data_IF_396418883421
#
_entry.id   IF_396418883421
#
_cell.length_a   1.000
_cell.length_b   1.000
_cell.length_c   1.000
_cell.angle_alpha   90.00
_cell.angle_beta   90.00
_cell.angle_gamma   90.00
#
_symmetry.space_group_name_H-M   'P 1'
#
loop_
_entity.id
_entity.type
_entity.pdbx_description
1 polymer ?
#
# COMPACT_ATOMS: atom_id res chain seq x y z
N UNK A 1 -25.43 4.91 -0.52
CA UNK A 1 -25.16 3.82 0.50
C UNK A 1 -24.11 3.91 1.67
N UNK A 2 -23.70 3.98 3.05
CA UNK A 2 -22.93 4.17 3.83
C UNK A 2 -22.09 2.73 4.04
N UNK A 3 -20.63 3.03 3.69
CA UNK A 3 -19.51 1.84 4.05
C UNK A 3 -18.59 2.73 4.52
N UNK A 4 -17.88 2.43 5.27
CA UNK A 4 -16.91 2.24 6.47
C UNK A 4 -15.49 2.04 5.94
N UNK A 5 -14.47 2.72 6.03
CA UNK A 5 -12.65 2.65 5.75
C UNK A 5 -12.27 2.54 6.74
N UNK A 6 -11.55 1.59 6.57
CA UNK A 6 -10.69 2.01 8.24
C UNK A 6 -9.09 1.12 8.06
N UNK A 7 -8.12 2.08 8.69
CA UNK A 7 -7.04 2.16 8.33
C UNK A 7 -6.06 0.89 9.19
N UNK A 8 -5.96 0.13 9.13
CA UNK A 8 -4.91 -0.73 9.88
C UNK A 8 -3.45 -0.80 8.96
N UNK A 9 -2.95 0.23 8.57
CA UNK A 9 -1.29 -0.07 7.90
C UNK A 9 -0.26 0.03 8.87
N UNK A 10 -0.78 -0.92 10.42
CA UNK A 10 0.66 -1.38 11.45
C UNK A 10 1.53 -0.21 11.63
N UNK A 11 2.66 -1.02 12.13
CA UNK A 11 4.28 0.32 12.84
C UNK A 11 4.64 0.96 11.37
N UNK A 12 4.71 0.03 10.18
CA UNK A 12 5.18 0.94 8.78
C UNK A 12 4.61 1.57 8.66
N UNK A 13 3.46 2.10 8.60
CA UNK A 13 2.12 2.55 8.14
C UNK A 13 2.19 4.32 9.45
N UNK A 14 2.38 3.89 10.36
CA UNK A 14 1.73 5.17 11.53
C UNK A 14 2.36 6.58 11.37
N UNK A 15 3.72 6.78 10.47
CA UNK A 15 3.96 8.11 10.75
C UNK A 15 3.50 9.01 9.48
N UNK A 16 2.72 8.24 8.99
CA UNK A 16 1.80 8.96 7.32
C UNK A 16 0.73 9.05 7.16
N UNK A 17 -0.03 10.17 6.53
CA UNK A 17 -1.63 9.93 6.15
C UNK A 17 -1.59 9.11 5.09
N UNK A 18 -2.50 8.88 4.46
CA UNK A 18 -2.77 7.77 3.27
C UNK A 18 -4.24 8.84 3.09
N UNK A 19 -4.15 8.91 1.40
CA UNK A 19 -5.38 9.10 0.64
C UNK A 19 -6.56 8.40 0.30
N UNK A 20 -7.43 8.03 0.65
CA UNK A 20 -8.56 7.31 0.38
C UNK A 20 -8.73 7.81 -1.24
N UNK A 21 -9.22 7.46 -2.50
CA UNK A 21 -9.65 7.79 -3.46
C UNK A 21 -10.49 6.94 -4.16
N UNK A 22 -11.99 7.36 -4.40
CA UNK A 22 -12.87 6.43 -4.87
C UNK A 22 -13.20 7.69 -6.17
N UNK A 23 -13.71 6.64 -7.44
CA UNK A 23 -13.39 7.33 -8.69
C UNK A 23 -12.44 8.13 -9.04
N UNK A 24 -11.26 7.81 -8.89
CA UNK A 24 -10.12 8.73 -8.85
C UNK A 24 -10.21 9.80 -8.91
N UNK A 25 -11.00 10.43 -8.03
CA UNK A 25 -11.13 11.80 -6.83
C UNK A 25 -10.56 11.15 -5.75
N UNK A 26 -9.73 12.23 -5.13
CA UNK A 26 -9.44 12.03 -3.56
C UNK A 26 -10.63 12.88 -2.66
N UNK A 27 -11.78 11.51 -1.87
CA UNK A 27 -12.24 11.97 -1.04
C UNK A 27 -12.20 12.17 0.41
N UNK A 28 -10.97 11.39 0.76
CA UNK A 28 -10.67 11.77 2.30
C UNK A 28 -9.27 11.11 2.43
N UNK A 29 -8.78 11.62 3.58
CA UNK A 29 -7.32 11.41 4.29
C UNK A 29 -7.57 10.79 5.54
N UNK A 30 -6.78 9.68 5.37
CA UNK A 30 -6.84 8.71 6.67
C UNK A 30 -5.36 8.99 7.40
N UNK A 31 -5.41 9.06 8.35
CA UNK A 31 -4.23 9.21 9.71
C UNK A 31 -4.54 7.61 10.50
N UNK A 32 -3.72 7.64 11.23
CA UNK A 32 -3.45 6.24 11.84
C UNK A 32 -4.42 5.67 12.87
N UNK A 33 -5.07 4.64 12.16
CA UNK A 33 -6.15 3.42 12.73
C UNK A 33 -6.87 4.28 12.92
N UNK A 34 -7.42 5.72 11.53
CA UNK A 34 -8.49 6.26 11.91
C UNK A 34 -9.43 4.91 11.27
N UNK A 35 -10.99 5.65 11.23
CA UNK A 35 -11.69 4.92 10.71
C UNK A 35 -12.97 5.96 10.05
N UNK A 36 -13.00 6.11 9.15
CA UNK A 36 -13.92 6.98 8.17
C UNK A 36 -15.30 6.37 7.54
N UNK A 37 -16.43 7.09 7.49
CA UNK A 37 -17.55 6.59 6.99
C UNK A 37 -17.88 7.17 5.80
N UNK A 38 -18.36 6.90 4.51
CA UNK A 38 -18.75 7.56 3.38
C UNK A 38 -20.34 7.17 2.98
N UNK A 39 -20.76 7.81 2.53
CA UNK A 39 -22.19 7.64 1.56
C UNK A 39 -21.76 7.43 0.02
N UNK A 40 -21.65 6.28 -0.80
CA UNK A 40 -21.05 5.73 -1.89
C UNK A 40 -22.29 5.57 -2.91
N UNK A 41 -22.31 6.33 -4.09
CA UNK A 41 -23.41 4.96 -5.29
C UNK A 41 -22.44 4.05 -5.93
N UNK A 42 -22.70 2.79 -6.09
CA UNK A 42 -22.62 2.08 -7.12
C UNK A 42 -22.74 1.89 -8.33
N UNK A 43 -21.99 1.48 -9.26
CA UNK A 43 -20.99 0.91 -9.05
C UNK A 43 -19.48 2.00 -8.67
N UNK A 44 -18.48 2.04 -8.29
CA UNK A 44 -17.38 2.35 -7.66
C UNK A 44 -15.79 2.12 -8.02
N UNK A 45 -15.02 2.81 -8.32
CA UNK A 45 -13.74 2.57 -8.07
C UNK A 45 -12.90 2.93 -6.70
N UNK A 46 -12.22 2.27 -6.55
CA UNK A 46 -11.25 2.57 -4.85
C UNK A 46 -9.94 1.87 -4.76
N UNK A 47 -9.22 3.44 -4.43
CA UNK A 47 -7.63 3.08 -4.67
C UNK A 47 -7.30 4.01 -3.14
N UNK A 48 -5.99 3.36 -2.49
CA UNK A 48 -5.33 4.13 -1.36
C UNK A 48 -3.85 4.89 -2.31
N UNK A 49 -3.65 5.97 -2.04
CA UNK A 49 -2.21 6.69 -2.48
C UNK A 49 -1.83 7.16 -1.34
N UNK A 50 -0.44 6.73 -1.50
CA UNK A 50 0.49 7.76 -0.29
C UNK A 50 1.93 7.89 -1.27
N UNK A 51 1.71 9.48 -1.59
CA UNK A 51 2.85 9.61 -2.81
C UNK A 51 2.78 9.13 -3.81
N UNK A 52 3.67 8.07 -4.10
CA UNK A 52 3.89 7.15 -5.64
C UNK A 52 3.50 5.57 -4.83
N UNK A 53 3.26 5.48 -3.50
CA UNK A 53 2.77 4.14 -3.32
C UNK A 53 1.54 4.24 -3.42
N UNK A 54 0.83 2.97 -3.97
CA UNK A 54 -0.48 2.49 -4.08
C UNK A 54 -0.98 1.68 -4.27
N UNK A 55 -2.33 1.12 -3.98
CA UNK A 55 -3.21 0.29 -4.27
C UNK A 55 -3.37 -0.15 -5.40
N UNK A 56 -3.84 -1.72 -5.74
CA UNK A 56 -4.58 -1.38 -7.28
C UNK A 56 -5.86 -0.88 -6.97
N UNK A 57 -6.21 -0.70 -8.44
CA UNK A 57 -7.61 -0.01 -8.74
C UNK A 57 -8.81 -0.95 -8.74
N UNK A 58 -9.13 -1.04 -7.61
CA UNK A 58 -10.78 -2.21 -6.91
C UNK A 58 -11.65 -1.21 -7.27
N UNK A 59 -12.37 -2.24 -8.11
CA UNK A 59 -14.01 -2.06 -8.92
C UNK A 59 -14.86 -2.74 -7.86
N UNK A 60 -15.90 -1.59 -7.11
CA UNK A 60 -16.55 -2.05 -6.61
C UNK A 60 -18.16 -2.75 -6.98
N UNK A 61 -18.73 -3.45 -7.29
CA UNK A 61 -20.02 -3.42 -7.86
C UNK A 61 -20.97 -4.19 -7.30
N UNK A 62 -20.70 -4.16 -5.91
CA UNK A 62 -21.49 -4.99 -4.46
C UNK A 62 -21.12 -3.98 -3.46
N UNK A 63 -21.38 -3.07 -2.75
CA UNK A 63 -20.88 -2.03 -1.74
C UNK A 63 -20.79 -3.03 -0.03
N UNK A 64 -19.83 -3.27 0.55
CA UNK A 64 -19.71 -3.72 1.67
C UNK A 64 -19.90 -2.90 2.55
N UNK A 65 -20.18 -3.43 3.87
CA UNK A 65 -20.29 -1.91 5.17
C UNK A 65 -19.03 -1.45 5.34
N UNK A 66 -17.77 -2.29 5.28
CA UNK A 66 -16.91 -2.00 5.73
C UNK A 66 -15.36 -2.58 5.00
N UNK A 67 -14.78 -2.06 4.67
CA UNK A 67 -12.87 -2.16 4.15
C UNK A 67 -11.81 -1.76 5.04
N UNK A 68 -10.72 -2.51 4.76
CA UNK A 68 -9.86 -2.16 6.17
C UNK A 68 -8.25 -2.20 5.17
N UNK A 69 -8.05 -1.00 5.04
CA UNK A 69 -6.87 -1.20 4.44
C UNK A 69 -5.23 -1.54 5.16
N UNK A 70 -4.78 -2.18 4.45
CA UNK A 70 -3.54 -2.55 5.18
C UNK A 70 -2.45 -2.31 4.18
N UNK A 71 -1.04 -2.42 5.30
CA UNK A 71 0.20 -2.74 4.39
C UNK A 71 0.40 -3.74 2.98
N UNK A 72 1.00 -3.90 2.27
CA UNK A 72 0.81 -4.93 1.78
C UNK A 72 2.42 -5.72 2.40
N UNK A 73 2.16 -6.61 3.30
CA UNK A 73 3.62 -7.25 4.10
C UNK A 73 4.80 -8.52 3.66
N UNK A 74 3.76 -8.76 2.55
CA UNK A 74 4.63 -9.39 2.12
C UNK A 74 6.04 -8.70 0.89
N UNK A 75 5.60 -7.72 0.15
CA UNK A 75 6.49 -6.82 -0.38
C UNK A 75 7.48 -6.04 0.82
N UNK A 76 6.87 -5.67 2.15
CA UNK A 76 7.31 -5.19 3.37
C UNK A 76 8.85 -6.50 3.70
N UNK A 77 8.40 -7.23 4.02
CA UNK A 77 9.49 -8.11 4.01
C UNK A 77 10.21 -9.00 3.11
N UNK A 78 10.42 -8.76 1.95
CA UNK A 78 11.15 -8.69 0.36
C UNK A 78 12.18 -7.51 1.51
N UNK A 79 11.66 -6.55 1.50
CA UNK A 79 12.71 -4.58 1.34
C UNK A 79 13.71 -4.66 2.04
N UNK A 80 13.95 -5.39 3.27
CA UNK A 80 14.95 -5.43 3.95
C UNK A 80 16.12 -6.69 3.97
N UNK A 81 15.10 -7.57 3.16
CA UNK A 81 16.35 -8.83 2.52
C UNK A 81 17.33 -8.10 1.45
N UNK A 82 16.58 -7.41 0.71
CA UNK A 82 16.80 -6.87 -0.52
C UNK A 82 18.51 -5.68 -0.25
N UNK A 83 17.79 -5.01 0.83
CA UNK A 83 18.26 -3.65 1.28
C UNK A 83 19.60 -4.18 1.47
N UNK A 84 19.44 -5.10 2.62
CA UNK A 84 20.72 -5.89 3.40
C UNK A 84 21.18 -6.82 2.52
N UNK A 85 20.91 -7.57 1.52
CA UNK A 85 22.08 -8.16 0.29
C UNK A 85 22.81 -6.72 -0.68
N UNK A 86 22.22 -6.65 -1.20
CA UNK A 86 22.76 -5.16 -1.91
C UNK A 86 23.67 -4.41 -0.84
N UNK A 87 23.28 -4.04 0.28
CA UNK A 87 24.47 -3.46 0.90
C UNK A 87 25.20 -3.90 1.18
N UNK A 88 24.65 -5.12 2.11
CA UNK A 88 26.62 -6.20 2.43
C UNK A 88 26.93 -6.22 0.96
N UNK A 89 26.60 -7.00 -0.40
CA UNK A 89 26.98 -6.84 -1.36
C UNK A 89 28.08 -5.66 -1.86
N UNK A 90 27.67 -4.03 -1.77
CA UNK A 90 28.27 -3.58 -2.20
C UNK A 90 29.53 -3.17 -0.97
N UNK A 91 29.68 -3.57 0.20
CA UNK A 91 30.76 -3.36 1.37
C UNK A 91 32.00 -4.34 0.79
N UNK A 92 31.19 -5.70 0.55
CA UNK A 92 32.01 -7.12 0.57
C UNK A 92 32.75 -7.28 -0.94
N UNK A 93 31.98 -7.00 -1.97
CA UNK A 93 32.24 -7.11 -3.49
C UNK A 93 33.26 -5.85 -3.98
N UNK A 94 33.13 -4.81 -3.51
CA UNK A 94 33.31 -3.42 -3.36
C UNK A 94 33.94 -3.46 -5.38
N UNK A 95 32.47 -3.61 -5.98
CA UNK A 95 32.80 -3.64 -7.69
C UNK A 95 31.81 -2.67 -7.89
N UNK A 96 32.54 -1.88 -8.52
CA UNK A 96 31.33 -0.94 -9.41
C UNK A 96 30.15 -1.25 -10.27
N UNK A 97 30.40 -2.36 -10.88
CA UNK A 97 29.79 -3.34 -12.19
C UNK A 97 28.14 -3.63 -10.64
N UNK A 98 28.88 -4.42 -9.87
CA UNK A 98 27.90 -5.06 -8.90
C UNK A 98 27.10 -3.94 -8.08
N UNK A 99 27.65 -2.63 -7.85
CA UNK A 99 26.96 -1.32 -7.45
C UNK A 99 25.80 -1.09 -8.26
N UNK A 100 26.21 -0.52 -9.73
CA UNK A 100 25.40 -0.22 -10.56
C UNK A 100 23.74 -1.09 -10.64
N UNK A 101 24.35 -2.29 -10.80
CA UNK A 101 23.57 -3.36 -10.86
C UNK A 101 22.66 -3.38 -9.44
N UNK A 102 23.21 -3.24 -8.66
CA UNK A 102 22.30 -2.88 -7.36
C UNK A 102 21.05 -2.30 -7.43
N UNK A 103 21.25 -0.77 -8.04
CA UNK A 103 20.85 0.51 -8.18
C UNK A 103 19.56 -0.22 -8.80
N UNK A 104 20.03 -0.32 -10.18
CA UNK A 104 19.04 -1.25 -10.77
C UNK A 104 18.03 -1.88 -10.45
N UNK A 105 18.46 -3.20 -9.79
CA UNK A 105 17.63 -4.31 -9.02
C UNK A 105 16.97 -3.00 -7.77
N UNK A 106 17.28 -2.29 -7.17
CA UNK A 106 16.38 -1.40 -6.34
C UNK A 106 15.37 -0.67 -6.85
N UNK A 107 15.68 0.23 -8.01
CA UNK A 107 14.83 0.68 -9.20
C UNK A 107 13.28 -0.59 -9.11
N UNK A 108 14.15 -0.93 -9.88
CA UNK A 108 12.63 -1.92 -10.64
C UNK A 108 12.08 -2.89 -9.75
N UNK A 109 12.48 -2.85 -8.66
CA UNK A 109 11.90 -3.73 -7.39
C UNK A 109 10.78 -2.35 -6.98
N UNK A 110 11.32 -1.01 -6.50
CA UNK A 110 10.55 -0.17 -6.23
C UNK A 110 9.10 0.09 -7.32
N UNK A 111 9.17 0.36 -8.70
CA UNK A 111 8.61 0.38 -9.84
C UNK A 111 8.12 -0.80 -9.49
N UNK A 112 8.27 -2.06 -9.45
CA UNK A 112 7.33 -3.09 -8.81
C UNK A 112 6.23 -3.05 -7.92
N UNK A 113 6.85 -2.45 -6.98
CA UNK A 113 6.05 -2.92 -4.91
C UNK A 113 4.97 -1.24 -5.75
N UNK A 114 5.25 -0.51 -5.89
CA UNK A 114 4.91 1.28 -5.74
C UNK A 114 2.99 1.24 -6.37
N UNK A 115 2.64 0.22 -6.81
CA UNK A 115 1.25 0.06 -7.37
C UNK A 115 0.61 -1.11 -6.00
N UNK A 116 1.48 -1.68 -5.76
CA UNK A 116 1.25 -3.28 -4.58
C UNK A 116 0.78 -2.86 -3.19
N UNK A 117 1.54 -1.46 -3.01
CA UNK A 117 2.16 -1.21 -1.14
C UNK A 117 0.76 -1.46 -0.13
N UNK A 118 -0.27 -0.66 -0.55
CA UNK A 118 -1.15 -0.97 0.36
C UNK A 118 -2.51 -1.99 -0.43
N UNK A 119 -2.87 -3.03 0.20
CA UNK A 119 -4.49 -3.74 -0.05
C UNK A 119 -5.46 -2.91 0.54
N UNK A 120 -7.11 -3.30 0.20
CA UNK A 120 -8.05 -2.81 0.79
C UNK A 120 -8.81 -4.35 0.73
N UNK A 121 -9.09 -4.76 1.87
CA UNK A 121 -10.28 -5.79 2.29
C UNK A 121 -11.41 -5.73 2.88
N UNK A 122 -12.47 -6.20 2.00
CA UNK A 122 -13.48 -6.58 3.10
C UNK A 122 -13.68 -6.87 4.29
N UNK A 123 -13.96 -6.15 5.32
CA UNK A 123 -14.08 -6.95 6.91
C UNK A 123 -15.23 -7.90 7.09
N UNK A 124 -14.96 -9.04 7.19
CA UNK A 124 -15.99 -9.98 6.68
C UNK A 124 -15.85 -9.91 8.61
N UNK A 125 -16.66 -9.67 9.03
CA UNK A 125 -17.57 -10.04 10.84
C UNK A 125 -16.20 -10.76 11.55
N UNK A 126 -15.48 -10.17 11.98
CA UNK A 126 -14.34 -10.53 13.02
C UNK A 126 -13.12 -12.02 12.66
N UNK A 127 -13.38 -11.79 11.31
CA UNK A 127 -11.66 -12.77 11.01
C UNK A 127 -11.16 -12.12 10.10
N UNK A 128 -9.75 -11.66 10.36
CA UNK A 128 -8.86 -10.69 10.17
C UNK A 128 -7.98 -12.47 9.04
#
# INVERSE_FOLDING_TARGET
>A
MKTTFIRKTGFYGMGSSIQLRINNEKRSVLNYEQKITLDLEVPFTMQVTFYWLKSPVYTVKEAKPAYVITMNYLILQIYPFLFLATGLGAVFLQNLFFSFFAVIVLFAFFFYIKNRAYLIKEENYGKL
#
